data_IF_269009408696
#
_entry.id   IF_269009408696
#
_cell.length_a   1.000
_cell.length_b   1.000
_cell.length_c   1.000
_cell.angle_alpha   90.00
_cell.angle_beta   90.00
_cell.angle_gamma   90.00
#
_symmetry.space_group_name_H-M   'P 1'
#
loop_
_entity.id
_entity.type
_entity.pdbx_description
1 polymer ?
#
# COMPACT_ATOMS: atom_id res chain seq x y z
N UNK A 1 7.11 15.99 4.72
CA UNK A 1 6.01 15.38 3.74
C UNK A 1 5.43 14.65 5.20
N UNK A 2 6.60 14.22 6.12
CA UNK A 2 5.64 14.09 7.06
C UNK A 2 4.74 14.89 8.19
N UNK A 3 4.61 15.85 8.13
CA UNK A 3 4.07 16.77 8.84
C UNK A 3 3.16 17.48 8.04
N UNK A 4 2.67 17.20 6.83
CA UNK A 4 1.83 18.27 5.67
C UNK A 4 0.63 17.98 6.24
N UNK A 5 -0.51 18.52 5.79
CA UNK A 5 -1.97 18.79 6.11
C UNK A 5 -2.33 18.66 4.70
N UNK A 6 -3.01 17.73 4.25
CA UNK A 6 -4.31 17.77 2.53
C UNK A 6 -5.18 18.46 3.03
N UNK A 7 -5.10 19.75 3.25
CA UNK A 7 -7.10 20.59 3.96
C UNK A 7 -7.32 20.86 2.89
N UNK A 8 -8.68 20.69 3.01
CA UNK A 8 -9.54 20.98 1.51
C UNK A 8 -9.90 22.37 1.06
N UNK A 9 -9.89 22.71 -0.45
CA UNK A 9 -10.09 24.22 -0.39
C UNK A 9 -9.20 24.92 -0.66
N UNK A 10 -8.27 25.47 -2.11
CA UNK A 10 -7.25 26.42 -2.54
C UNK A 10 -6.12 26.15 -1.45
N UNK A 11 -6.17 25.90 -0.58
CA UNK A 11 -4.76 25.97 0.33
C UNK A 11 -4.05 24.13 -0.01
N UNK A 12 -3.06 24.06 -0.52
CA UNK A 12 -2.72 22.75 -0.62
C UNK A 12 -1.70 22.57 0.26
N UNK A 13 -1.38 21.93 0.56
CA UNK A 13 -0.95 20.80 1.62
C UNK A 13 -0.04 21.73 2.84
N UNK A 14 -0.47 21.90 3.77
CA UNK A 14 -0.22 23.11 4.70
C UNK A 14 0.55 22.37 5.87
N UNK A 15 1.55 22.99 6.61
CA UNK A 15 1.98 22.64 7.43
C UNK A 15 0.82 23.47 8.51
N UNK A 16 0.51 22.69 9.52
CA UNK A 16 -0.18 23.53 10.48
C UNK A 16 0.26 23.30 11.91
N UNK A 17 0.92 24.69 12.55
CA UNK A 17 1.59 24.62 13.87
C UNK A 17 0.62 23.79 15.18
N UNK A 18 0.71 22.82 15.83
CA UNK A 18 0.52 22.32 17.42
C UNK A 18 -0.23 20.80 16.98
N UNK A 19 -0.75 21.01 15.64
CA UNK A 19 -1.34 19.33 15.23
C UNK A 19 -0.65 18.61 14.41
N UNK A 20 0.72 19.38 13.77
CA UNK A 20 2.03 18.53 13.62
C UNK A 20 3.15 17.91 14.70
N UNK A 21 2.15 18.20 15.84
CA UNK A 21 3.07 17.17 17.23
C UNK A 21 2.27 16.06 17.58
N UNK A 22 0.59 15.89 16.67
CA UNK A 22 0.29 14.77 16.76
C UNK A 22 0.33 13.44 16.77
N UNK A 23 0.78 12.13 17.23
CA UNK A 23 1.04 11.26 17.07
C UNK A 23 0.25 10.29 16.44
N UNK A 24 0.72 9.21 14.96
CA UNK A 24 -0.26 8.34 14.65
C UNK A 24 -0.76 7.26 15.65
N UNK A 25 -2.53 7.05 15.74
CA UNK A 25 -2.50 6.10 16.41
C UNK A 25 -3.97 5.44 15.41
N UNK A 26 -4.38 4.33 15.11
CA UNK A 26 -5.19 3.65 14.33
C UNK A 26 -6.40 3.80 15.24
N UNK A 27 -6.46 4.02 16.58
CA UNK A 27 -7.54 4.07 17.19
C UNK A 27 -7.58 5.99 17.71
N UNK A 28 -7.05 6.65 16.71
CA UNK A 28 -6.98 7.97 17.49
C UNK A 28 -8.34 8.57 18.59
N UNK A 29 -7.55 9.42 19.36
CA UNK A 29 -8.14 9.85 20.39
C UNK A 29 -9.22 11.48 20.04
N UNK A 30 -8.14 11.56 18.80
CA UNK A 30 -8.93 12.91 18.23
C UNK A 30 -9.12 12.90 16.93
N UNK A 31 -10.06 13.61 15.92
CA UNK A 31 -10.01 13.97 14.67
C UNK A 31 -9.75 15.34 14.67
N UNK A 32 -9.54 16.50 13.66
CA UNK A 32 -9.17 17.29 12.78
C UNK A 32 -9.82 17.79 11.98
N UNK A 33 -10.81 19.12 11.90
CA UNK A 33 -11.64 19.66 10.71
C UNK A 33 -11.45 20.75 10.41
N UNK A 34 -12.23 21.81 9.22
CA UNK A 34 -12.06 22.60 9.32
C UNK A 34 -13.48 23.86 9.54
N UNK A 35 -13.51 23.86 10.19
CA UNK A 35 -15.04 24.86 10.82
C UNK A 35 -15.55 25.62 9.66
N UNK A 36 -16.81 25.22 8.82
CA UNK A 36 -17.33 26.47 7.95
C UNK A 36 -17.71 27.69 8.32
N UNK A 37 -17.67 27.92 9.21
CA UNK A 37 -18.31 29.60 9.68
C UNK A 37 -16.88 30.54 9.94
N UNK A 38 -16.13 30.08 10.64
CA UNK A 38 -14.84 30.70 11.14
C UNK A 38 -13.41 30.28 10.01
N UNK A 39 -13.47 29.27 9.35
CA UNK A 39 -12.51 28.78 8.75
C UNK A 39 -11.23 28.13 9.52
N UNK A 40 -11.55 28.31 10.41
CA UNK A 40 -10.48 27.73 11.58
C UNK A 40 -10.28 26.07 11.21
N UNK A 41 -8.91 25.73 11.42
CA UNK A 41 -8.29 24.31 11.81
C UNK A 41 -8.93 23.90 13.24
N UNK A 42 -10.08 22.99 13.56
CA UNK A 42 -10.15 22.29 14.99
C UNK A 42 -9.35 21.04 15.37
N UNK A 43 -8.93 21.06 16.55
CA UNK A 43 -8.64 19.59 16.27
C UNK A 43 -9.32 19.40 17.60
N UNK A 44 -10.62 18.12 17.85
CA UNK A 44 -11.74 17.82 18.95
C UNK A 44 -11.56 16.33 19.18
N UNK A 45 -10.94 16.19 20.30
CA UNK A 45 -11.36 14.77 21.08
C UNK A 45 -12.57 14.25 20.73
N UNK A 46 -12.51 12.81 20.23
CA UNK A 46 -13.63 12.01 19.98
C UNK A 46 -14.07 11.44 21.07
N UNK A 47 -13.50 10.96 22.32
CA UNK A 47 -13.68 10.90 23.55
C UNK A 47 -13.33 11.50 24.53
N UNK A 48 -13.70 11.17 26.14
CA UNK A 48 -13.36 11.89 27.24
C UNK A 48 -11.51 11.43 27.56
N UNK A 49 -11.11 12.19 27.92
CA UNK A 49 -9.66 12.06 27.66
C UNK A 49 -9.16 12.20 29.88
N UNK A 50 -8.47 11.31 29.65
CA UNK A 50 -7.64 11.38 30.96
C UNK A 50 -6.45 12.00 30.95
N UNK A 51 -6.40 12.72 32.43
CA UNK A 51 -4.57 13.59 32.34
C UNK A 51 -3.77 13.15 32.02
N UNK A 52 -2.74 13.97 31.33
CA UNK A 52 -1.51 13.38 30.97
C UNK A 52 -2.05 11.90 30.02
N UNK A 53 -3.03 12.07 29.82
CA UNK A 53 -3.29 11.22 28.32
C UNK A 53 -2.75 11.91 26.51
N UNK A 54 -2.33 10.75 26.17
CA UNK A 54 -1.55 11.60 24.84
C UNK A 54 -2.76 11.63 23.45
N UNK A 55 -2.56 12.70 23.02
CA UNK A 55 -3.58 13.03 21.88
C UNK A 55 -2.75 12.84 20.66
N UNK A 56 -3.87 11.55 19.72
CA UNK A 56 -3.27 11.01 18.67
C UNK A 56 -4.73 10.99 17.30
N UNK A 57 -3.80 11.29 16.51
CA UNK A 57 -4.90 11.20 15.02
C UNK A 57 -4.67 10.30 14.01
N UNK A 58 -5.50 10.08 13.22
CA UNK A 58 -5.29 8.70 12.12
C UNK A 58 -4.78 9.49 11.25
N UNK A 59 -3.54 9.06 10.92
CA UNK A 59 -2.98 9.72 9.30
C UNK A 59 -3.75 9.15 8.38
N UNK A 60 -4.38 8.15 8.55
CA UNK A 60 -5.37 7.26 7.13
C UNK A 60 -4.82 5.88 7.09
N UNK A 61 -5.40 5.31 6.10
CA UNK A 61 -5.36 3.74 5.45
C UNK A 61 -4.38 3.63 5.33
N UNK A 62 -3.37 3.78 5.97
CA UNK A 62 -2.13 3.42 5.45
C UNK A 62 -0.86 2.15 5.28
N UNK A 63 -0.51 1.35 4.30
CA UNK A 63 0.56 0.58 4.65
C UNK A 63 1.77 0.58 5.79
N UNK A 64 2.46 -0.27 5.94
CA UNK A 64 3.69 -0.60 6.44
C UNK A 64 4.48 0.55 5.77
N UNK A 65 4.67 0.49 3.76
CA UNK A 65 5.40 0.77 2.95
C UNK A 65 5.38 2.32 3.18
N UNK A 66 3.91 2.70 2.98
CA UNK A 66 3.42 4.46 3.06
C UNK A 66 3.61 4.95 4.15
N UNK A 67 4.00 4.45 5.50
CA UNK A 67 3.99 4.87 6.73
C UNK A 67 5.31 4.56 6.81
N UNK A 68 6.44 3.83 6.02
CA UNK A 68 7.73 3.68 6.40
C UNK A 68 8.33 5.04 5.70
N UNK A 69 7.64 4.97 4.39
CA UNK A 69 8.24 6.04 3.63
C UNK A 69 7.89 7.50 4.11
N UNK A 70 6.90 8.02 4.45
CA UNK A 70 6.06 9.33 4.44
C UNK A 70 6.68 9.76 6.07
N UNK A 71 6.31 8.81 7.44
CA UNK A 71 6.85 9.36 8.62
C UNK A 71 7.86 8.39 9.27
N UNK A 72 7.92 7.29 8.57
CA UNK A 72 9.76 6.76 9.39
C UNK A 72 9.30 5.56 10.30
N UNK A 73 8.12 5.38 10.06
CA UNK A 73 7.77 4.04 11.25
C UNK A 73 6.90 2.94 10.46
N UNK A 74 6.66 1.46 11.63
CA UNK A 74 5.72 1.37 11.14
C UNK A 74 5.24 0.60 12.20
N UNK A 75 4.03 -0.16 11.89
CA UNK A 75 2.91 -0.81 12.92
C UNK A 75 3.00 -2.31 12.84
N UNK A 76 3.03 -2.94 13.99
CA UNK A 76 3.71 -4.34 14.21
C UNK A 76 2.49 -5.23 13.56
N UNK A 77 0.89 -4.81 13.76
CA UNK A 77 -0.15 -5.49 13.53
C UNK A 77 -1.17 -4.37 12.09
N UNK A 78 -0.31 -3.34 11.43
CA UNK A 78 -1.20 -2.75 10.45
C UNK A 78 -2.19 -3.57 9.84
N UNK A 79 -3.80 -3.68 10.15
CA UNK A 79 -4.74 -3.85 9.46
C UNK A 79 -5.27 -3.47 7.59
N UNK A 80 -4.03 -2.38 7.94
CA UNK A 80 -4.18 -1.72 6.72
C UNK A 80 -3.01 -1.78 5.50
N UNK A 81 -2.10 -3.23 5.97
CA UNK A 81 -0.98 -3.16 4.98
C UNK A 81 -0.96 -4.04 3.60
N UNK A 82 -0.06 -3.65 3.05
CA UNK A 82 -0.58 -4.22 1.96
C UNK A 82 1.04 -4.43 1.39
N UNK A 83 1.76 -5.30 0.07
CA UNK A 83 2.87 -5.41 -0.44
C UNK A 83 2.47 -4.48 -1.94
N UNK A 84 3.39 -3.76 -2.66
CA UNK A 84 3.09 -3.59 -3.86
C UNK A 84 4.19 -3.92 -4.30
N UNK A 85 3.54 -4.81 -5.73
CA UNK A 85 5.02 -5.38 -6.62
C UNK A 85 4.88 -4.42 -7.78
N UNK A 86 5.89 -3.99 -8.69
CA UNK A 86 6.06 -3.41 -9.38
C UNK A 86 6.44 -4.47 -10.31
N UNK A 87 5.33 -4.25 -12.08
CA UNK A 87 5.53 -5.28 -13.04
C UNK A 87 5.58 -4.79 -14.40
N UNK A 88 6.67 -4.89 -14.98
CA UNK A 88 6.83 -4.78 -17.04
C UNK A 88 6.76 -5.66 -17.74
N UNK A 89 6.56 -5.28 -18.50
CA UNK A 89 6.45 -6.01 -20.33
C UNK A 89 7.65 -6.65 -20.50
N UNK A 90 7.86 -7.72 -20.46
CA UNK A 90 9.59 -7.69 -21.40
C UNK A 90 9.21 -7.42 -22.92
N UNK A 91 10.09 -6.53 -23.15
CA UNK A 91 10.43 -6.26 -24.76
C UNK A 91 10.22 -7.02 -25.92
N UNK A 92 10.46 -8.39 -25.92
CA UNK A 92 10.27 -9.63 -27.03
C UNK A 92 9.20 -10.79 -26.53
N UNK A 93 8.01 -9.58 -25.65
CA UNK A 93 6.58 -10.32 -25.91
C UNK A 93 6.10 -10.28 -27.20
N UNK A 94 5.29 -11.38 -27.74
CA UNK A 94 4.90 -11.26 -29.19
C UNK A 94 3.37 -10.80 -28.84
N UNK A 95 2.64 -10.00 -27.56
CA UNK A 95 1.60 -9.85 -27.67
C UNK A 95 1.92 -7.63 -27.15
N UNK A 96 3.22 -7.18 -26.80
CA UNK A 96 3.46 -6.14 -26.42
C UNK A 96 2.71 -5.23 -26.42
N UNK A 97 2.79 -4.83 -27.77
CA UNK A 97 1.97 -3.29 -28.12
C UNK A 97 0.11 -3.41 -27.75
N UNK A 98 0.05 -4.94 -28.23
CA UNK A 98 -1.60 -5.21 -27.57
C UNK A 98 -2.13 -4.79 -25.81
N UNK A 99 -0.68 -5.82 -25.21
CA UNK A 99 -1.27 -5.68 -23.78
C UNK A 99 -0.65 -4.36 -23.31
N UNK A 100 0.31 -3.21 -23.98
CA UNK A 100 0.34 -2.44 -23.59
C UNK A 100 -0.93 -1.48 -23.84
N UNK A 101 -1.56 -1.23 -25.13
CA UNK A 101 -2.41 -0.61 -25.12
C UNK A 101 -4.01 -0.95 -24.58
N UNK A 102 -3.84 -2.09 -24.02
CA UNK A 102 -5.22 -2.51 -23.10
C UNK A 102 -4.66 -1.82 -22.23
N UNK A 103 -3.34 -1.92 -21.62
CA UNK A 103 -3.39 -1.44 -20.05
C UNK A 103 -3.38 -0.20 -19.60
N UNK A 104 -2.93 0.73 -20.86
CA UNK A 104 -3.56 2.02 -20.95
C UNK A 104 -4.96 2.64 -21.22
N UNK A 105 -5.49 1.86 -22.00
CA UNK A 105 -7.38 1.95 -22.15
C UNK A 105 -7.92 1.81 -20.96
N UNK A 106 -7.35 0.42 -20.41
CA UNK A 106 -8.05 0.14 -18.99
C UNK A 106 -7.86 1.15 -17.77
N UNK A 107 -6.60 2.10 -18.08
CA UNK A 107 -5.85 2.61 -17.06
C UNK A 107 -5.35 2.12 -15.34
N UNK A 108 -5.23 0.67 -16.29
CA UNK A 108 -4.01 -0.33 -14.77
C UNK A 108 -3.27 0.21 -14.43
N UNK A 109 -2.61 0.42 -13.54
CA UNK A 109 -1.32 1.19 -12.91
C UNK A 109 -0.56 -0.42 -13.20
N UNK A 110 1.21 -0.09 -13.57
CA UNK A 110 1.94 -1.04 -13.46
C UNK A 110 2.78 -1.64 -12.36
N UNK A 111 1.95 -2.16 -11.42
CA UNK A 111 1.73 -2.94 -10.14
C UNK A 111 0.95 -3.47 -9.77
N UNK A 112 0.95 -4.83 -9.36
CA UNK A 112 0.21 -5.48 -8.12
C UNK A 112 0.22 -5.03 -6.71
N UNK A 113 -0.91 -4.87 -6.13
CA UNK A 113 -1.61 -4.94 -4.82
C UNK A 113 -1.99 -6.17 -4.06
N UNK A 114 -0.95 -6.56 -3.37
CA UNK A 114 -1.88 -7.92 -2.24
C UNK A 114 -2.19 -7.12 -1.19
N UNK A 115 -3.21 -7.79 -0.52
CA UNK A 115 -3.58 -6.94 0.39
C UNK A 115 -3.45 -7.56 1.80
N UNK A 116 -3.90 -7.82 3.04
CA UNK A 116 -3.23 -8.46 4.27
C UNK A 116 -3.11 -10.15 4.01
N UNK A 117 -4.25 -10.86 3.86
CA UNK A 117 -4.52 -12.12 3.40
C UNK A 117 -3.77 -12.51 2.03
N UNK A 118 -3.02 -11.75 1.09
CA UNK A 118 -2.18 -12.02 -0.09
C UNK A 118 -3.41 -12.10 -0.96
N UNK A 119 -4.45 -11.08 -0.93
CA UNK A 119 -5.07 -11.52 -2.18
C UNK A 119 -4.81 -9.63 -3.21
N UNK A 120 -4.88 -10.49 -4.44
CA UNK A 120 -4.70 -9.10 -5.37
C UNK A 120 -6.01 -8.54 -5.28
N UNK A 121 -5.93 -7.15 -5.30
CA UNK A 121 -6.93 -6.07 -5.56
C UNK A 121 -7.76 -6.36 -7.12
N UNK A 122 -8.79 -5.92 -7.34
CA UNK A 122 -9.13 -5.74 -8.84
C UNK A 122 -8.53 -5.80 -10.09
N UNK A 123 -7.54 -4.16 -10.20
CA UNK A 123 -6.92 -3.76 -10.78
C UNK A 123 -5.69 -4.60 -10.99
N UNK A 124 -5.33 -5.07 -10.09
CA UNK A 124 -4.02 -6.27 -10.21
C UNK A 124 -4.59 -7.62 -11.04
N UNK A 125 -5.80 -7.63 -9.93
CA UNK A 125 -6.52 -9.47 -10.47
C UNK A 125 -6.24 -9.31 -12.36
N UNK A 126 -6.75 -8.23 -12.93
CA UNK A 126 -7.44 -7.45 -14.04
C UNK A 126 -5.58 -8.08 -14.83
N UNK A 127 -4.77 -7.17 -14.45
CA UNK A 127 -3.07 -6.45 -14.96
C UNK A 127 -2.93 -7.92 -15.10
N UNK A 128 -2.61 -9.07 -14.24
CA UNK A 128 -2.14 -10.53 -14.19
C UNK A 128 -2.59 -11.18 -15.21
N UNK A 129 -4.35 -10.69 -15.84
CA UNK A 129 -4.91 -11.57 -16.91
C UNK A 129 -4.44 -11.52 -18.41
N UNK A 130 -3.80 -10.08 -18.15
CA UNK A 130 -3.02 -9.53 -19.59
C UNK A 130 -1.20 -9.79 -19.41
N UNK A 131 -0.80 -9.63 -18.15
CA UNK A 131 0.49 -10.38 -18.27
C UNK A 131 0.81 -11.59 -18.66
N UNK A 132 0.07 -12.10 -18.18
CA UNK A 132 0.01 -13.87 -18.34
C UNK A 132 -0.39 -14.50 -19.91
N UNK A 133 -1.02 -13.44 -20.59
CA UNK A 133 -1.68 -14.32 -21.80
C UNK A 133 -0.63 -14.35 -23.33
N UNK A 134 -0.63 -15.44 -23.48
CA UNK A 134 0.43 -15.94 -24.74
C UNK A 134 -0.03 -15.77 -26.01
N UNK A 135 -1.42 -15.23 -25.98
CA UNK A 135 -2.00 -15.25 -27.16
C UNK A 135 -3.00 -14.15 -27.28
N UNK A 136 -3.82 -13.27 -28.05
CA UNK A 136 -4.62 -12.60 -28.39
C UNK A 136 -6.13 -12.97 -28.04
N UNK A 137 -6.68 -14.39 -28.19
CA UNK A 137 -8.17 -14.75 -27.40
C UNK A 137 -8.12 -14.92 -26.03
N UNK A 138 -7.01 -15.09 -25.01
CA UNK A 138 -6.61 -14.92 -24.13
C UNK A 138 -6.54 -13.82 -22.87
N UNK A 139 -5.85 -12.83 -23.92
CA UNK A 139 -5.83 -11.74 -23.30
C UNK A 139 -7.04 -11.08 -22.30
N UNK A 140 -6.65 -10.79 -20.93
CA UNK A 140 -7.17 -10.18 -20.07
C UNK A 140 -8.37 -11.04 -19.50
N UNK A 141 -7.88 -13.12 -20.06
CA UNK A 141 -8.87 -13.85 -19.16
C UNK A 141 -7.71 -14.42 -18.55
N UNK A 142 -8.44 -15.42 -17.65
CA UNK A 142 -7.93 -15.86 -16.79
C UNK A 142 -7.39 -17.53 -17.71
N UNK A 143 -6.14 -17.92 -17.89
CA UNK A 143 -5.70 -18.90 -18.47
C UNK A 143 -4.60 -19.82 -17.75
N UNK A 144 -4.26 -21.00 -18.36
CA UNK A 144 -3.38 -21.95 -18.09
C UNK A 144 -2.08 -21.65 -17.15
N UNK A 145 -1.50 -20.27 -18.21
CA UNK A 145 -0.62 -19.89 -17.40
C UNK A 145 -0.79 -18.52 -16.22
N UNK A 146 -2.02 -18.49 -15.96
CA UNK A 146 -2.44 -17.45 -15.10
C UNK A 146 -1.56 -17.41 -13.70
N UNK A 147 -1.48 -18.81 -12.80
CA UNK A 147 -1.29 -19.57 -11.92
C UNK A 147 0.17 -19.04 -11.89
N UNK A 148 0.65 -20.02 -13.12
CA UNK A 148 2.28 -20.15 -13.08
C UNK A 148 2.82 -18.84 -12.95
N UNK A 149 2.62 -17.69 -13.77
CA UNK A 149 3.16 -16.32 -13.48
C UNK A 149 3.25 -15.94 -12.05
N UNK A 150 1.99 -15.80 -11.45
CA UNK A 150 2.09 -15.62 -10.43
C UNK A 150 2.82 -15.93 -9.42
N UNK A 151 3.04 -17.49 -9.55
CA UNK A 151 4.02 -17.83 -8.30
C UNK A 151 5.21 -17.80 -8.57
N UNK A 152 5.80 -17.59 -9.92
CA UNK A 152 7.02 -17.25 -10.15
C UNK A 152 7.35 -16.18 -9.83
N UNK A 153 6.01 -14.72 -9.94
CA UNK A 153 6.82 -13.39 -9.96
C UNK A 153 6.86 -13.63 -7.77
N UNK A 154 5.79 -14.17 -7.27
CA UNK A 154 6.01 -13.87 -5.95
C UNK A 154 6.76 -14.68 -5.29
N UNK A 155 7.47 -15.71 -5.76
CA UNK A 155 8.74 -16.53 -5.19
C UNK A 155 9.96 -16.00 -5.40
N UNK A 156 9.77 -14.92 -6.61
CA UNK A 156 11.06 -14.18 -6.77
C UNK A 156 11.47 -13.18 -6.06
N UNK A 157 10.18 -12.68 -5.33
CA UNK A 157 9.97 -11.79 -4.79
C UNK A 157 10.39 -11.81 -3.17
N UNK A 158 9.80 -13.32 -2.89
CA UNK A 158 9.95 -13.91 -1.85
C UNK A 158 11.79 -13.50 -1.32
N UNK A 159 12.48 -14.34 -2.39
CA UNK A 159 13.50 -14.98 -2.57
C UNK A 159 14.25 -13.57 -2.11
N UNK A 160 14.15 -12.01 -2.62
CA UNK A 160 15.14 -11.02 -2.92
C UNK A 160 14.45 -10.62 -1.24
N UNK A 161 13.22 -10.68 -0.50
CA UNK A 161 13.07 -10.18 0.72
C UNK A 161 13.85 -11.10 1.81
N UNK A 162 14.10 -12.48 1.67
CA UNK A 162 14.62 -13.11 2.42
C UNK A 162 16.33 -13.02 1.91
N UNK A 163 16.94 -12.57 1.21
CA UNK A 163 17.95 -11.85 0.65
C UNK A 163 18.42 -10.19 1.61
N UNK A 164 17.07 -9.97 2.13
CA UNK A 164 17.48 -8.54 2.86
C UNK A 164 18.02 -8.99 4.48
N UNK A 165 18.92 -8.52 5.30
CA UNK A 165 19.38 -9.05 6.09
C UNK A 165 18.58 -8.67 7.73
N UNK A 166 18.56 -9.05 8.75
CA UNK A 166 17.86 -9.18 9.64
C UNK A 166 18.43 -8.35 10.39
N UNK A 167 19.80 -7.76 10.05
CA UNK A 167 20.66 -7.26 10.98
C UNK A 167 20.69 -6.01 11.49
N UNK A 168 19.51 -5.46 10.97
CA UNK A 168 19.29 -4.12 11.75
C UNK A 168 18.89 -3.72 12.91
N UNK A 169 19.68 -2.69 13.52
CA UNK A 169 18.94 -2.85 15.03
C UNK A 169 17.76 -2.09 15.15
N UNK A 170 16.80 -1.73 13.78
CA UNK A 170 16.34 -1.01 13.80
C UNK A 170 14.82 -1.80 13.65
N UNK A 171 14.28 -1.71 15.11
CA UNK A 171 12.59 -2.19 15.02
C UNK A 171 11.52 -2.54 14.03
N UNK A 172 11.22 -1.26 13.49
CA UNK A 172 10.58 -0.99 12.44
C UNK A 172 11.25 -1.78 10.95
N UNK A 173 12.10 -1.76 10.61
CA UNK A 173 12.89 -2.60 9.05
C UNK A 173 12.50 -3.76 9.65
N UNK A 174 12.69 -4.56 10.87
CA UNK A 174 11.59 -5.68 11.17
C UNK A 174 10.64 -5.91 10.90
N UNK A 175 9.54 -5.07 11.35
CA UNK A 175 8.44 -5.55 11.11
C UNK A 175 8.10 -5.06 9.72
N UNK A 176 8.36 -4.39 8.93
CA UNK A 176 8.54 -4.19 7.75
C UNK A 176 8.34 -5.56 6.75
N UNK A 177 9.62 -5.85 6.82
CA UNK A 177 10.26 -7.03 6.03
C UNK A 177 9.43 -8.17 6.37
N UNK A 178 9.14 -8.38 8.01
CA UNK A 178 8.28 -9.67 8.25
C UNK A 178 6.55 -9.40 7.80
N UNK A 179 6.25 -8.46 7.64
CA UNK A 179 4.48 -8.23 6.86
C UNK A 179 5.05 -8.55 5.82
N UNK A 180 6.17 -7.80 4.79
CA UNK A 180 6.30 -8.19 3.41
C UNK A 180 6.01 -9.77 2.83
N UNK A 181 7.21 -9.73 4.16
CA UNK A 181 7.27 -11.67 3.81
C UNK A 181 6.09 -12.61 3.90
N UNK A 182 5.29 -12.21 5.02
CA UNK A 182 3.74 -12.98 5.47
C UNK A 182 3.19 -13.03 4.47
N UNK A 183 2.75 -11.62 3.65
CA UNK A 183 1.70 -11.35 3.00
C UNK A 183 2.25 -12.31 1.52
N UNK A 184 2.94 -11.74 0.92
CA UNK A 184 3.98 -13.04 0.02
C UNK A 184 3.85 -14.38 -0.10
N UNK A 185 4.09 -14.79 1.05
CA UNK A 185 3.72 -16.40 1.10
C UNK A 185 2.50 -16.88 1.51
N UNK A 186 1.33 -16.19 2.10
CA UNK A 186 0.19 -16.44 2.04
C UNK A 186 -0.64 -16.09 0.62
N UNK A 187 -0.28 -15.22 -0.29
CA UNK A 187 -0.40 -14.90 -1.68
C UNK A 187 -0.39 -16.17 -2.22
N UNK A 188 1.29 -16.72 -2.10
CA UNK A 188 1.78 -18.15 -3.02
C UNK A 188 0.71 -19.44 -1.95
N UNK A 189 0.50 -19.31 -0.74
CA UNK A 189 -0.24 -20.57 -0.80
C UNK A 189 -1.78 -20.59 -0.81
N UNK A 190 -2.07 -19.69 -1.27
CA UNK A 190 -3.78 -19.30 -1.80
C UNK A 190 -4.03 -19.74 -3.19
N UNK A 191 -2.68 -19.94 -3.71
CA UNK A 191 -2.09 -20.07 -5.26
C UNK A 191 -2.20 -21.59 -5.23
N UNK A 192 -1.99 -22.52 -4.06
CA UNK A 192 -1.68 -24.09 -4.23
C UNK A 192 -2.87 -24.63 -4.01
#
# INVERSE_FOLDING_TARGET
WSRILDLPENEPLSLVPFIDFANHNLNASARWFIDDETHNLILRSERKLNPDEEITINYGLKSNEELLYLYGFTLSNNPNDRVTLPVSLLPDDILLEDKLQLIQELKLPPRLTLDINGHLNNESNRLVKILSAQTYETINKENEYYKPYLLNLFNEYLNKLNMCSDDDNEKFIKYYLYSQKLIIQKAIDNLK
#
